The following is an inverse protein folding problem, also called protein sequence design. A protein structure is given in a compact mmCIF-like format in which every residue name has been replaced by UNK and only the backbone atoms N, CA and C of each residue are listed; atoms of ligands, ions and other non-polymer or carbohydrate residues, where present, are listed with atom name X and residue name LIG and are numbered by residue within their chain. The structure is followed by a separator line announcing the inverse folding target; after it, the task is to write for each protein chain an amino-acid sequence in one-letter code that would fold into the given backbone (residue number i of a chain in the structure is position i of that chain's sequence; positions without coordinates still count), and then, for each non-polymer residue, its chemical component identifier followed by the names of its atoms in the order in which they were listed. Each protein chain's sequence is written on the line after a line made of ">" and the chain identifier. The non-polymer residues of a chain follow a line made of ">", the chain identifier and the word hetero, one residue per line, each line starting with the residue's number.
data_IF_801512119786
#
_entry.id   IF_801512119786
#
_cell.length_a   1.000
_cell.length_b   1.000
_cell.length_c   1.000
_cell.angle_alpha   90.00
_cell.angle_beta   90.00
_cell.angle_gamma   90.00
#
_symmetry.space_group_name_H-M   'P 1'
#
loop_
_entity.id
_entity.type
_entity.pdbx_description
1 polymer ?
#
# COMPACT_ATOMS: atom_id res chain seq x y z
N UNK A 1 8.65 -7.53 20.00
CA UNK A 1 7.38 -7.94 18.87
C UNK A 1 6.23 -7.28 18.89
N UNK A 2 5.21 -7.54 19.37
CA UNK A 2 4.23 -6.43 19.35
C UNK A 2 4.00 -4.97 19.28
N UNK A 3 5.14 -4.21 19.89
CA UNK A 3 5.53 -3.11 19.65
C UNK A 3 5.96 -2.86 18.24
N UNK A 4 6.78 -3.01 17.74
CA UNK A 4 7.63 -3.23 16.71
C UNK A 4 6.27 -3.93 15.28
N UNK A 5 5.80 -4.30 15.81
CA UNK A 5 4.36 -4.89 14.56
C UNK A 5 3.26 -3.52 14.39
N UNK A 6 3.14 -3.44 15.99
CA UNK A 6 2.25 -1.92 16.20
C UNK A 6 2.54 -0.68 15.08
N UNK A 7 4.28 -0.44 15.36
CA UNK A 7 4.65 0.76 14.38
C UNK A 7 4.43 0.20 12.86
N UNK A 8 4.85 -0.78 12.52
CA UNK A 8 5.07 -1.33 11.37
C UNK A 8 3.60 -0.70 10.71
N UNK A 9 2.58 -1.68 11.31
CA UNK A 9 1.08 -1.60 11.20
C UNK A 9 0.87 0.16 10.94
N UNK A 10 0.78 0.73 12.16
CA UNK A 10 0.48 2.37 12.04
C UNK A 10 1.48 2.87 10.49
N UNK A 11 2.91 2.72 10.43
CA UNK A 11 3.61 3.18 9.23
C UNK A 11 2.59 2.96 8.10
N UNK A 12 2.52 1.60 7.88
CA UNK A 12 1.67 1.41 6.88
C UNK A 12 -0.04 2.01 6.31
N UNK A 13 -0.54 1.84 7.58
CA UNK A 13 -1.60 2.95 7.44
C UNK A 13 -1.74 4.45 6.78
N UNK A 14 -0.55 4.96 7.38
CA UNK A 14 0.00 6.36 6.86
C UNK A 14 0.63 6.36 5.58
N UNK A 15 1.06 5.82 5.35
CA UNK A 15 1.24 5.71 3.40
C UNK A 15 0.99 4.94 2.41
N UNK A 16 -0.58 4.23 2.97
CA UNK A 16 -1.51 3.70 1.95
C UNK A 16 -1.67 5.02 1.91
N UNK A 17 -2.57 6.45 2.05
CA UNK A 17 -3.08 7.37 1.47
C UNK A 17 -1.98 8.40 0.33
N UNK A 18 -1.12 7.90 0.99
CA UNK A 18 0.23 8.76 -0.32
C UNK A 18 0.43 8.08 -1.31
N UNK A 19 0.84 7.08 -1.31
CA UNK A 19 0.55 6.02 -2.52
C UNK A 19 -0.31 6.28 -3.05
N UNK A 20 -1.64 6.04 -2.48
CA UNK A 20 -3.07 6.01 -4.12
C UNK A 20 -2.88 7.85 -4.22
N UNK A 21 -2.35 8.35 -3.67
CA UNK A 21 -2.50 10.01 -3.72
C UNK A 21 -1.48 10.11 -5.05
N UNK A 22 -0.12 9.72 -4.77
CA UNK A 22 1.11 9.73 -5.90
C UNK A 22 0.61 8.63 -6.97
N UNK A 23 -0.06 7.95 -7.14
CA UNK A 23 -0.51 7.03 -8.46
C UNK A 23 -1.22 8.20 -9.38
N UNK A 24 -2.46 8.81 -8.35
CA UNK A 24 -3.40 9.71 -8.91
C UNK A 24 -2.51 10.76 -9.63
N UNK A 25 -1.32 11.62 -9.00
CA UNK A 25 -0.78 12.58 -9.75
C UNK A 25 0.47 11.72 -10.73
N UNK A 26 0.66 10.64 -10.82
CA UNK A 26 1.26 10.03 -11.73
C UNK A 26 0.71 10.07 -13.20
N UNK A 27 -0.89 9.69 -12.63
CA UNK A 27 -2.02 9.59 -14.22
C UNK A 27 -2.03 11.02 -14.66
N UNK A 28 -2.16 12.00 -13.63
CA UNK A 28 -2.49 13.46 -14.17
C UNK A 28 -0.65 13.71 -14.89
N UNK A 29 -0.02 13.38 -14.58
CA UNK A 29 1.27 14.01 -15.35
C UNK A 29 1.38 13.27 -16.99
N UNK A 30 1.62 11.75 -16.83
CA UNK A 30 1.48 11.28 -17.91
C UNK A 30 0.62 11.38 -18.67
N UNK A 31 -1.01 12.08 -18.62
CA UNK A 31 -1.41 12.67 -19.51
C UNK A 31 -1.19 14.10 -20.41
N UNK A 32 -0.52 14.68 -19.39
CA UNK A 32 0.06 16.03 -19.90
C UNK A 32 1.34 15.98 -20.25
N UNK A 33 2.43 15.08 -20.48
CA UNK A 33 3.30 14.10 -21.62
C UNK A 33 3.28 13.91 -23.15
N UNK A 34 1.64 13.51 -22.63
CA UNK A 34 0.88 13.36 -24.48
C UNK A 34 1.51 11.93 -24.27
N UNK A 35 1.36 10.94 -23.39
CA UNK A 35 1.44 9.32 -23.05
C UNK A 35 0.39 8.83 -23.95
N UNK A 36 0.52 7.98 -24.95
CA UNK A 36 -0.25 6.77 -25.60
C UNK A 36 -1.40 6.31 -25.05
N UNK A 37 -2.77 6.65 -24.87
CA UNK A 37 -3.55 6.06 -23.55
C UNK A 37 -3.57 4.82 -23.56
N UNK A 38 -3.29 3.85 -24.28
CA UNK A 38 -2.57 2.15 -24.00
C UNK A 38 -1.92 2.26 -22.89
N UNK A 39 0.01 2.87 -23.23
CA UNK A 39 0.54 2.60 -22.39
C UNK A 39 0.02 3.42 -20.95
N UNK A 40 -0.81 4.37 -20.13
CA UNK A 40 -1.13 5.20 -19.83
C UNK A 40 -2.08 4.02 -18.80
N UNK A 41 -3.00 3.19 -19.53
CA UNK A 41 -3.59 2.08 -19.02
C UNK A 41 -2.48 1.27 -17.90
N UNK A 42 -1.34 0.43 -19.06
CA UNK A 42 -0.71 -0.53 -18.40
C UNK A 42 0.08 0.35 -17.29
N UNK A 43 0.20 1.92 -17.24
CA UNK A 43 1.02 2.10 -16.33
C UNK A 43 0.58 2.33 -15.15
N UNK A 44 -1.01 2.48 -14.94
CA UNK A 44 -1.91 2.64 -13.96
C UNK A 44 -2.17 1.12 -13.16
N UNK A 45 -2.47 0.26 -14.41
CA UNK A 45 -2.35 -1.03 -13.87
C UNK A 45 -1.07 -1.73 -13.27
N UNK A 46 -0.11 -1.41 -13.48
CA UNK A 46 1.05 -1.17 -12.58
C UNK A 46 1.13 -0.62 -11.01
N UNK A 47 0.65 0.65 -11.18
CA UNK A 47 0.83 1.75 -10.15
C UNK A 47 0.03 1.23 -8.76
N UNK A 48 -1.31 0.70 -9.83
CA UNK A 48 -2.23 -0.35 -8.43
C UNK A 48 -1.91 -1.81 -8.06
N UNK A 49 -1.09 -2.33 -8.87
CA UNK A 49 -0.23 -3.01 -7.98
C UNK A 49 0.92 -3.43 -6.94
N UNK A 50 1.49 -2.08 -7.80
CA UNK A 50 2.39 -1.89 -6.36
C UNK A 50 1.92 -1.66 -5.16
N UNK A 51 0.60 -0.23 -5.34
CA UNK A 51 -0.03 -0.39 -4.07
C UNK A 51 -0.77 -1.63 -3.04
N UNK A 52 -0.75 -2.18 -3.82
CA UNK A 52 -1.75 -3.68 -3.43
C UNK A 52 -0.22 -4.46 -2.70
N UNK A 53 0.81 -5.00 -3.14
CA UNK A 53 1.71 -5.21 -2.20
C UNK A 53 2.28 -4.29 -0.66
N UNK A 54 1.70 -2.85 -0.72
CA UNK A 54 1.80 -2.57 0.54
C UNK A 54 0.54 -3.00 1.36
N UNK A 55 -0.72 -3.02 0.69
CA UNK A 55 -1.83 -3.54 1.56
C UNK A 55 -1.59 -5.14 1.75
N UNK A 56 -1.28 -6.02 1.12
CA UNK A 56 -1.10 -7.50 1.46
C UNK A 56 -0.43 -7.29 2.95
N UNK A 57 1.29 -6.55 2.91
CA UNK A 57 2.07 -6.29 3.85
C UNK A 57 1.53 -5.81 4.73
N UNK A 58 0.77 -4.65 4.81
CA UNK A 58 -0.25 -4.38 6.04
C UNK A 58 -1.01 -5.55 6.86
N UNK A 59 -1.81 -6.01 5.89
CA UNK A 59 -2.80 -7.42 6.18
C UNK A 59 -2.06 -8.43 6.81
N UNK A 60 -0.70 -8.29 6.63
CA UNK A 60 0.00 -9.65 7.39
C UNK A 60 0.66 -9.17 8.37
N UNK A 61 0.90 -7.86 8.59
CA UNK A 61 1.79 -7.28 9.88
C UNK A 61 0.33 -7.14 10.86
N UNK A 62 -0.99 -7.40 10.42
CA UNK A 62 -1.77 -6.80 11.68
C UNK A 62 -2.66 -8.53 11.70
N UNK A 63 -2.60 -9.24 10.71
CA UNK A 63 -2.48 -10.91 10.83
C UNK A 63 -1.78 -11.38 12.20
N UNK A 64 -0.33 -11.18 11.81
CA UNK A 64 0.68 -11.23 13.33
C UNK A 64 0.28 -10.87 14.10
N UNK A 65 -0.52 -9.69 14.55
CA UNK A 65 -0.36 -8.51 15.89
C UNK A 65 -1.64 -9.53 16.16
N UNK A 66 -2.66 -9.68 15.80
CA UNK A 66 -3.54 -10.24 16.09
C UNK A 66 -3.36 -11.74 16.59
N UNK A 67 -2.54 -12.56 15.93
CA UNK A 67 -1.92 -14.00 16.75
C UNK A 67 -0.86 -14.22 17.72
N UNK A 68 -0.35 -13.12 17.87
CA UNK A 68 0.53 -12.62 18.93
C UNK A 68 -0.36 -12.67 20.12
N UNK A 69 -1.74 -11.36 20.12
CA UNK A 69 -2.39 -10.65 20.71
C UNK A 69 -3.01 -11.62 21.45
N UNK A 70 -3.71 -13.03 20.64
CA UNK A 70 -4.58 -14.19 21.23
C UNK A 70 -3.54 -15.22 21.79
N UNK A 71 -2.32 -15.61 21.88
CA UNK A 71 -1.28 -16.33 22.38
C UNK A 71 -0.93 -15.71 23.78
N UNK A 72 -1.32 -14.24 23.86
CA UNK A 72 -0.75 -14.14 25.46
C UNK A 72 -1.90 -14.16 26.46
N UNK A 73 -3.34 -14.75 25.66
CA UNK A 73 -3.93 -14.99 26.36
C UNK A 73 -4.10 -16.56 27.31
N UNK A 74 -3.27 -17.50 26.59
CA UNK A 74 -3.34 -18.58 27.02
C UNK A 74 -1.82 -18.64 27.82
#
# INVERSE_FOLDING_TARGET
>A
AIIMYAVVVLFQLVTLPVEFNASQRAMVYMGQIGLPAQERKGAFDVLRACAFTYLAAALTSVLQLLWLLNQRED
#
